data_IF_113536817379
#
_entry.id   IF_113536817379
#
_cell.length_a   1.000
_cell.length_b   1.000
_cell.length_c   1.000
_cell.angle_alpha   90.00
_cell.angle_beta   90.00
_cell.angle_gamma   90.00
#
_symmetry.space_group_name_H-M   'P 1'
#
loop_
_entity.id
_entity.type
_entity.pdbx_description
1 polymer ?
#
# COMPACT_ATOMS: atom_id res chain seq x y z
N UNK A 1 24.85 -0.32 -34.35
CA UNK A 1 25.12 0.61 -33.45
C UNK A 1 24.43 0.43 -32.51
N UNK A 2 25.20 -0.02 -31.27
CA UNK A 2 24.81 -0.49 -29.84
C UNK A 2 24.92 0.33 -28.88
N UNK A 3 23.82 0.60 -28.29
CA UNK A 3 24.03 1.61 -26.82
C UNK A 3 24.04 0.66 -25.73
N UNK A 4 24.68 0.73 -25.35
CA UNK A 4 24.86 0.10 -23.33
C UNK A 4 24.26 0.89 -22.66
N UNK A 5 22.99 0.38 -21.64
CA UNK A 5 23.08 1.52 -20.41
C UNK A 5 24.18 1.11 -19.45
N UNK A 6 24.44 2.40 -19.02
CA UNK A 6 24.93 3.20 -17.68
C UNK A 6 24.34 2.88 -16.42
N UNK A 7 25.12 1.65 -15.97
CA UNK A 7 24.75 1.24 -14.39
C UNK A 7 25.21 2.38 -13.42
N UNK A 8 24.30 3.27 -12.98
CA UNK A 8 24.47 4.17 -11.54
C UNK A 8 24.69 3.42 -10.22
N UNK A 9 25.87 3.37 -9.96
CA UNK A 9 26.11 3.34 -8.46
C UNK A 9 25.84 3.70 -7.28
N UNK A 10 25.05 3.82 -7.45
CA UNK A 10 24.58 4.36 -5.91
C UNK A 10 25.25 4.25 -4.84
N UNK A 11 26.34 5.00 -4.12
CA UNK A 11 27.03 5.57 -3.26
C UNK A 11 26.57 5.71 -1.95
N UNK A 12 26.31 4.52 -0.78
CA UNK A 12 26.20 4.46 0.03
C UNK A 12 27.22 5.18 1.65
N UNK A 13 26.95 6.26 1.33
CA UNK A 13 27.67 7.35 2.53
C UNK A 13 27.30 6.72 3.89
N UNK A 14 28.44 6.04 4.28
CA UNK A 14 28.67 5.80 5.38
C UNK A 14 28.47 7.56 6.89
N UNK A 15 27.19 7.21 7.34
CA UNK A 15 27.09 8.37 8.54
C UNK A 15 28.03 8.27 9.42
N UNK A 16 28.87 8.86 9.48
CA UNK A 16 30.22 8.79 10.71
C UNK A 16 29.45 9.06 11.88
N UNK A 17 29.17 8.86 13.02
CA UNK A 17 28.78 8.99 14.47
C UNK A 17 30.02 9.59 15.16
N UNK A 18 29.77 10.51 15.47
CA UNK A 18 30.90 11.35 16.42
C UNK A 18 30.77 10.67 17.87
N UNK A 19 31.80 10.26 18.26
CA UNK A 19 31.71 9.43 19.65
C UNK A 19 31.97 10.97 20.52
N UNK A 20 31.05 10.40 21.65
CA UNK A 20 31.08 11.70 23.34
C UNK A 20 32.67 12.01 23.69
N UNK A 21 33.04 13.09 23.93
CA UNK A 21 34.12 13.63 24.43
C UNK A 21 33.71 13.22 26.20
N UNK A 22 34.75 12.21 26.07
CA UNK A 22 34.78 13.03 27.50
C UNK A 22 35.89 13.99 28.07
N UNK A 23 35.36 14.73 28.86
CA UNK A 23 35.77 15.75 29.67
C UNK A 23 36.37 15.52 31.13
N UNK A 24 37.79 14.89 31.26
CA UNK A 24 37.94 14.40 32.53
C UNK A 24 38.28 15.74 32.87
N UNK A 25 37.63 15.75 34.09
CA UNK A 25 38.01 16.85 35.27
C UNK A 25 39.07 16.47 36.06
N UNK A 26 40.11 17.48 35.86
CA UNK A 26 41.27 17.57 36.38
C UNK A 26 41.03 18.48 37.88
N UNK A 27 40.80 17.68 39.24
CA UNK A 27 40.65 18.03 40.52
C UNK A 27 41.86 18.83 40.60
N UNK A 28 41.96 20.06 40.72
CA UNK A 28 42.94 21.23 41.41
C UNK A 28 43.16 21.30 42.69
N UNK A 29 44.11 20.76 43.33
CA UNK A 29 44.29 20.90 44.79
C UNK A 29 44.82 21.97 44.62
N UNK A 30 43.90 22.57 45.64
CA UNK A 30 44.30 24.03 46.50
C UNK A 30 45.36 23.84 47.55
N UNK A 31 46.00 24.98 47.23
CA UNK A 31 47.17 24.52 48.43
C UNK A 31 46.39 25.21 50.20
N UNK A 32 47.15 24.94 51.40
CA UNK A 32 46.26 25.10 52.58
C UNK A 32 46.64 26.76 53.20
N UNK A 33 45.80 27.60 53.12
CA UNK A 33 45.94 28.87 53.84
C UNK A 33 46.22 28.69 54.98
N UNK A 34 47.25 29.84 55.73
CA UNK A 34 47.49 30.20 57.16
C UNK A 34 46.21 30.32 57.95
N UNK A 35 46.55 29.48 58.98
CA UNK A 35 45.77 30.01 60.40
C UNK A 35 45.30 30.80 61.10
N UNK A 36 43.94 31.31 61.28
CA UNK A 36 44.27 32.68 61.95
C UNK A 36 44.18 32.57 63.70
N UNK A 37 45.12 33.27 64.36
CA UNK A 37 45.37 33.14 65.70
C UNK A 37 44.05 33.62 66.40
N UNK A 38 43.70 32.65 67.38
CA UNK A 38 41.96 32.35 67.83
C UNK A 38 42.51 33.71 69.64
N UNK A 39 41.82 34.51 69.09
CA UNK A 39 41.58 35.63 70.06
C UNK A 39 40.51 35.16 71.11
N UNK A 40 40.34 35.08 72.30
CA UNK A 40 39.43 34.88 73.25
C UNK A 40 38.24 35.89 73.50
N UNK A 41 37.26 36.60 72.37
CA UNK A 41 37.00 37.99 73.26
C UNK A 41 35.50 37.93 72.42
N UNK A 42 35.10 37.79 71.45
CA UNK A 42 34.62 38.25 70.16
C UNK A 42 33.33 36.93 69.70
N UNK A 43 33.11 35.90 70.26
CA UNK A 43 32.61 34.43 69.79
C UNK A 43 31.14 34.66 70.36
N UNK A 44 30.52 35.47 71.10
CA UNK A 44 29.31 35.56 71.25
C UNK A 44 28.34 35.97 70.30
N UNK A 45 28.78 37.30 69.92
CA UNK A 45 28.00 38.14 69.00
C UNK A 45 27.95 37.38 67.35
N UNK A 46 29.29 37.28 67.33
CA UNK A 46 29.62 36.84 65.65
C UNK A 46 29.09 35.22 65.87
N UNK A 47 28.68 34.46 66.59
CA UNK A 47 27.76 33.46 66.41
C UNK A 47 26.54 33.57 66.21
N UNK A 48 26.05 34.23 66.83
CA UNK A 48 24.23 34.56 67.02
C UNK A 48 24.37 35.10 65.35
N UNK A 49 25.00 36.43 65.04
CA UNK A 49 25.02 36.89 63.38
C UNK A 49 25.20 35.49 61.98
N UNK A 50 25.94 34.95 62.64
CA UNK A 50 26.55 33.75 61.57
C UNK A 50 25.01 32.85 61.47
N UNK A 51 24.32 32.37 62.71
CA UNK A 51 23.06 31.60 62.85
C UNK A 51 22.09 32.30 61.99
N UNK A 52 21.89 33.69 62.41
CA UNK A 52 20.76 34.32 61.85
C UNK A 52 21.26 34.57 59.97
N UNK A 53 22.37 34.71 59.89
CA UNK A 53 22.66 34.80 58.29
C UNK A 53 22.54 33.63 57.43
N UNK A 54 23.06 32.46 58.33
CA UNK A 54 22.53 31.17 57.94
C UNK A 54 21.17 30.14 57.68
N UNK A 55 19.98 30.81 58.88
CA UNK A 55 19.11 30.68 58.59
C UNK A 55 18.71 31.24 57.04
N UNK A 56 18.60 32.79 56.81
CA UNK A 56 18.35 33.26 55.68
C UNK A 56 18.71 33.09 54.45
N UNK A 57 20.19 32.57 54.63
CA UNK A 57 20.99 31.88 53.55
C UNK A 57 19.96 30.26 52.91
N UNK A 58 19.86 29.72 54.21
CA UNK A 58 19.02 28.33 53.99
C UNK A 58 17.40 28.64 53.27
N UNK A 59 16.45 29.38 53.78
CA UNK A 59 15.29 30.07 52.98
C UNK A 59 15.88 30.71 51.74
N UNK A 60 16.57 31.20 51.42
CA UNK A 60 16.49 31.64 50.11
C UNK A 60 17.37 30.90 49.18
N UNK A 61 17.80 29.80 49.59
CA UNK A 61 18.28 28.62 48.64
C UNK A 61 16.71 27.75 48.58
N UNK A 62 16.23 27.39 49.01
CA UNK A 62 15.05 26.65 49.42
C UNK A 62 14.26 26.95 48.09
N UNK A 63 13.78 28.45 48.70
CA UNK A 63 12.75 29.86 47.74
C UNK A 63 13.39 29.54 46.34
N UNK A 64 14.68 29.55 45.97
CA UNK A 64 15.16 29.78 44.72
C UNK A 64 15.09 28.38 44.02
N UNK A 65 15.33 27.34 44.87
CA UNK A 65 15.46 26.71 43.82
C UNK A 65 14.30 25.79 44.26
N UNK A 66 12.68 25.62 44.69
CA UNK A 66 11.83 25.87 44.34
C UNK A 66 11.03 26.04 43.10
N UNK A 67 11.30 28.09 42.87
CA UNK A 67 11.32 28.45 41.97
C UNK A 67 11.60 28.09 40.85
N UNK A 68 13.07 27.32 40.76
CA UNK A 68 13.71 26.99 39.52
C UNK A 68 13.28 25.56 39.16
N UNK A 69 13.09 24.60 40.13
CA UNK A 69 12.05 23.47 40.23
C UNK A 69 10.56 23.46 39.14
N UNK A 70 10.33 24.47 39.57
CA UNK A 70 8.63 25.16 38.89
C UNK A 70 8.63 25.40 37.40
N UNK A 71 10.22 26.13 37.31
CA UNK A 71 10.24 27.16 36.19
C UNK A 71 10.87 25.87 35.05
N UNK A 72 11.38 24.68 35.56
CA UNK A 72 12.00 23.36 34.74
C UNK A 72 10.58 22.70 34.91
N UNK A 73 9.83 22.46 35.83
CA UNK A 73 8.81 21.38 35.50
C UNK A 73 7.68 21.73 34.42
N UNK A 74 7.45 23.90 34.10
CA UNK A 74 6.35 23.70 33.31
C UNK A 74 7.41 23.82 31.83
N UNK A 75 8.50 24.32 31.53
CA UNK A 75 8.67 24.13 30.61
C UNK A 75 8.92 22.44 30.02
N UNK A 76 9.54 21.47 30.84
CA UNK A 76 9.32 20.00 30.81
C UNK A 76 7.44 20.00 29.78
N UNK A 77 6.99 20.29 30.63
CA UNK A 77 5.30 20.14 30.06
C UNK A 77 5.34 20.37 28.87
N UNK A 78 6.01 21.75 28.49
CA UNK A 78 5.55 22.74 27.71
C UNK A 78 6.35 21.71 26.31
N UNK A 79 7.38 21.65 26.64
CA UNK A 79 8.25 20.73 25.62
C UNK A 79 7.57 19.01 24.95
N UNK A 80 6.88 18.46 26.08
CA UNK A 80 5.99 17.50 26.37
C UNK A 80 4.93 17.74 25.39
N UNK A 81 4.19 18.64 25.27
CA UNK A 81 3.46 18.94 24.91
C UNK A 81 3.30 19.32 23.42
N UNK A 82 4.36 19.59 22.72
CA UNK A 82 5.10 20.56 21.75
C UNK A 82 5.40 19.08 20.85
N UNK A 83 6.31 18.19 21.60
CA UNK A 83 6.56 16.92 20.74
C UNK A 83 5.63 15.83 21.00
N UNK A 84 4.21 15.68 21.69
CA UNK A 84 3.12 15.04 21.33
C UNK A 84 2.40 15.32 20.00
N UNK A 85 2.73 17.27 20.02
CA UNK A 85 1.86 17.29 18.59
C UNK A 85 2.26 17.08 17.55
N UNK A 86 3.58 17.07 17.27
CA UNK A 86 4.64 16.77 16.62
C UNK A 86 4.57 15.38 15.98
N UNK A 87 4.27 14.72 17.28
CA UNK A 87 4.90 12.83 17.33
C UNK A 87 3.02 12.43 16.79
N UNK A 88 1.68 13.28 16.60
CA UNK A 88 0.68 13.09 16.79
C UNK A 88 0.40 13.24 14.97
N UNK A 89 1.19 14.61 14.19
CA UNK A 89 1.11 15.06 13.15
C UNK A 89 1.82 13.69 11.65
N UNK A 90 2.94 13.24 12.15
CA UNK A 90 3.56 12.45 11.38
C UNK A 90 2.76 11.42 11.29
N UNK A 91 2.42 10.33 12.41
CA UNK A 91 1.84 9.67 12.85
C UNK A 91 0.36 9.42 11.50
N UNK A 92 -0.64 10.88 11.17
CA UNK A 92 -1.64 11.03 10.49
C UNK A 92 -0.63 11.44 9.23
N UNK A 93 0.69 11.69 9.06
CA UNK A 93 1.17 11.53 7.40
C UNK A 93 1.55 10.21 7.28
N UNK A 94 2.09 9.44 8.15
CA UNK A 94 2.68 8.06 7.91
C UNK A 94 1.16 6.95 7.65
N UNK A 95 0.22 7.27 8.01
CA UNK A 95 -0.85 6.66 8.53
C UNK A 95 -1.91 7.26 6.48
N UNK A 96 -1.90 8.60 6.28
CA UNK A 96 -2.24 8.80 5.05
C UNK A 96 -1.39 8.43 3.77
N UNK A 97 -0.05 8.56 3.57
CA UNK A 97 1.00 7.84 3.07
C UNK A 97 0.65 5.99 2.56
N UNK A 98 0.28 5.26 4.34
CA UNK A 98 0.72 3.73 4.23
C UNK A 98 -0.98 3.52 3.44
N UNK A 99 -2.29 4.21 3.65
CA UNK A 99 -3.22 4.02 2.90
C UNK A 99 -3.53 4.50 1.14
N UNK A 100 -2.35 5.10 1.00
CA UNK A 100 -2.23 5.63 -0.60
C UNK A 100 -1.48 4.60 -1.15
N UNK A 101 -0.20 4.62 -0.50
CA UNK A 101 0.90 2.87 -0.58
C UNK A 101 -0.29 1.78 -0.94
N UNK A 102 -0.88 1.87 0.04
CA UNK A 102 -2.23 0.03 -0.14
C UNK A 102 -3.02 0.15 -1.04
N UNK A 103 -3.49 1.43 -1.50
CA UNK A 103 -4.42 1.25 -2.50
C UNK A 103 -3.39 1.57 -4.00
N UNK A 104 -2.60 1.85 -3.85
CA UNK A 104 -1.97 2.01 -4.99
C UNK A 104 -1.12 0.08 -5.53
N UNK A 105 -0.99 -0.36 -4.50
CA UNK A 105 -0.59 -1.84 -4.64
C UNK A 105 -1.55 -2.40 -4.90
N UNK A 106 -2.99 -2.17 -4.47
CA UNK A 106 -4.10 -2.96 -4.56
C UNK A 106 -4.63 -2.69 -6.22
N UNK A 107 -4.59 -1.74 -6.70
CA UNK A 107 -4.09 -1.83 -8.74
C UNK A 107 -3.20 -2.23 -8.82
N UNK A 108 -2.17 -1.84 -8.42
CA UNK A 108 -0.89 -2.92 -9.19
C UNK A 108 -1.29 -4.29 -9.79
N UNK A 109 -2.12 -5.19 -8.80
CA UNK A 109 -1.96 -6.34 -9.62
C UNK A 109 -3.02 -6.27 -10.39
N UNK A 110 -4.56 -5.70 -10.13
CA UNK A 110 -5.80 -5.47 -11.02
C UNK A 110 -5.14 -4.84 -12.51
N UNK A 111 -3.77 -3.68 -12.00
CA UNK A 111 -3.55 -3.72 -13.70
C UNK A 111 -3.08 -4.32 -14.55
N UNK A 112 -2.16 -5.65 -14.05
CA UNK A 112 -1.48 -6.72 -14.64
C UNK A 112 -2.90 -7.74 -15.12
N UNK A 113 -3.88 -7.70 -15.15
CA UNK A 113 -5.20 -8.43 -15.42
C UNK A 113 -5.68 -7.72 -16.54
N UNK A 114 -6.15 -8.48 -18.20
CA UNK A 114 -6.38 -7.58 -18.83
C UNK A 114 -7.17 -8.63 -19.93
N UNK A 115 -7.65 -8.28 -20.67
CA UNK A 115 -8.36 -8.84 -22.13
C UNK A 115 -7.93 -7.74 -23.23
N UNK A 116 -8.01 -9.23 -24.53
CA UNK A 116 -8.26 -8.22 -25.74
C UNK A 116 -8.78 -9.18 -26.58
N UNK A 117 -8.81 -8.53 -28.25
CA UNK A 117 -9.50 -9.44 -28.99
C UNK A 117 -9.12 -9.65 -30.57
N UNK A 118 -8.06 -10.41 -30.63
CA UNK A 118 -7.08 -10.50 -31.61
C UNK A 118 -8.12 -10.91 -33.00
N UNK A 119 -7.64 -10.43 -33.97
CA UNK A 119 -8.48 -10.34 -35.42
C UNK A 119 -9.46 -9.53 -35.42
N UNK A 120 -10.26 -8.62 -34.73
CA UNK A 120 -11.65 -8.17 -34.69
C UNK A 120 -11.81 -7.98 -36.08
N UNK A 121 -11.29 -7.62 -37.25
CA UNK A 121 -11.67 -7.23 -38.22
C UNK A 121 -11.60 -8.29 -39.29
N UNK A 122 -11.13 -9.41 -39.00
CA UNK A 122 -10.74 -10.81 -39.77
C UNK A 122 -11.53 -11.49 -40.15
N UNK A 123 -11.36 -12.39 -40.66
CA UNK A 123 -12.19 -13.61 -40.87
C UNK A 123 -12.79 -14.18 -39.06
N UNK A 124 -14.67 -14.68 -39.13
CA UNK A 124 -14.70 -15.47 -37.58
C UNK A 124 -13.93 -16.16 -37.15
N UNK A 125 -13.64 -16.96 -37.89
CA UNK A 125 -12.71 -18.14 -37.68
C UNK A 125 -11.68 -18.04 -36.87
N UNK A 126 -10.69 -16.79 -37.15
CA UNK A 126 -9.69 -16.16 -36.60
C UNK A 126 -9.72 -15.55 -35.71
N UNK A 127 -10.72 -14.96 -35.10
CA UNK A 127 -11.04 -14.18 -34.42
C UNK A 127 -10.67 -15.18 -32.49
N UNK A 128 -10.16 -14.57 -31.49
CA UNK A 128 -9.50 -14.93 -30.62
C UNK A 128 -9.61 -13.80 -29.32
N UNK A 129 -10.81 -14.31 -28.26
CA UNK A 129 -10.59 -13.42 -26.88
C UNK A 129 -9.12 -14.43 -25.90
N UNK A 130 -8.89 -12.80 -25.99
CA UNK A 130 -7.48 -13.19 -24.95
C UNK A 130 -7.67 -12.69 -23.58
N UNK A 131 -7.60 -13.50 -22.56
CA UNK A 131 -8.00 -13.20 -20.89
C UNK A 131 -6.63 -13.23 -20.11
N UNK A 132 -6.03 -12.24 -19.98
CA UNK A 132 -4.06 -12.15 -19.81
C UNK A 132 -4.07 -11.79 -18.30
N UNK A 133 -3.28 -12.50 -17.19
CA UNK A 133 -2.80 -12.38 -16.03
C UNK A 133 -1.47 -12.46 -15.67
N UNK A 134 -1.22 -10.76 -15.70
CA UNK A 134 0.47 -10.82 -15.69
C UNK A 134 0.91 -11.17 -14.11
N UNK A 135 0.14 -11.10 -13.40
CA UNK A 135 0.40 -11.05 -11.97
C UNK A 135 0.58 -12.50 -11.53
N UNK A 136 1.73 -12.32 -10.40
CA UNK A 136 1.85 -13.68 -9.63
C UNK A 136 0.92 -14.40 -8.59
N UNK A 137 -0.45 -13.59 -8.36
CA UNK A 137 -1.61 -13.98 -7.83
C UNK A 137 -2.76 -14.51 -8.96
N UNK A 138 -3.48 -15.86 -8.87
CA UNK A 138 -4.25 -16.16 -9.39
C UNK A 138 -5.77 -15.05 -9.54
N UNK A 139 -6.62 -14.71 -10.03
CA UNK A 139 -7.60 -14.12 -10.28
C UNK A 139 -8.70 -14.86 -10.53
N UNK A 140 -9.87 -14.38 -9.22
CA UNK A 140 -11.30 -15.24 -9.39
C UNK A 140 -12.21 -14.98 -9.82
N UNK A 141 -13.81 -15.69 -10.20
CA UNK A 141 -14.74 -15.28 -10.65
C UNK A 141 -15.11 -14.30 -11.77
N UNK A 142 -14.06 -14.41 -13.19
CA UNK A 142 -13.70 -14.00 -13.93
C UNK A 142 -14.75 -14.01 -15.23
N UNK A 143 -15.39 -12.83 -15.40
CA UNK A 143 -16.65 -12.81 -16.55
C UNK A 143 -16.42 -11.91 -17.48
N UNK A 144 -16.19 -12.21 -18.86
CA UNK A 144 -16.22 -11.46 -19.89
C UNK A 144 -18.14 -10.88 -20.31
N UNK A 145 -18.32 -10.01 -20.27
CA UNK A 145 -19.43 -9.17 -20.76
C UNK A 145 -19.22 -8.98 -22.32
N UNK A 146 -20.49 -9.40 -23.20
CA UNK A 146 -20.08 -9.20 -24.43
C UNK A 146 -22.01 -8.46 -24.73
N UNK A 147 -21.79 -7.80 -26.00
CA UNK A 147 -22.77 -7.78 -26.76
C UNK A 147 -22.64 -8.68 -27.79
N UNK A 148 -24.12 -8.94 -28.49
CA UNK A 148 -23.84 -9.91 -28.97
C UNK A 148 -25.26 -9.91 -29.99
N UNK A 149 -25.24 -9.33 -31.55
CA UNK A 149 -26.36 -8.11 -31.81
C UNK A 149 -27.33 -7.45 -31.08
N UNK A 150 -26.49 -6.57 -30.80
CA UNK A 150 -26.83 -5.41 -29.57
C UNK A 150 -27.77 -6.44 -27.99
N UNK A 151 -27.56 -7.23 -27.90
CA UNK A 151 -28.31 -8.18 -26.56
C UNK A 151 -26.89 -8.33 -25.74
N UNK A 152 -27.00 -8.22 -24.36
CA UNK A 152 -26.21 -8.61 -23.47
C UNK A 152 -25.86 -9.82 -23.46
N UNK A 153 -24.79 -10.54 -23.41
CA UNK A 153 -24.02 -11.76 -23.24
C UNK A 153 -22.81 -12.11 -22.52
N UNK A 154 -22.93 -13.54 -21.51
CA UNK A 154 -21.63 -13.22 -20.33
C UNK A 154 -21.17 -14.44 -20.90
N UNK A 155 -19.82 -14.48 -20.86
CA UNK A 155 -19.01 -15.93 -20.14
C UNK A 155 -18.53 -15.72 -19.10
N UNK A 156 -18.29 -16.74 -18.61
CA UNK A 156 -18.11 -16.97 -17.07
C UNK A 156 -16.66 -18.12 -17.40
N UNK A 157 -15.58 -17.47 -16.85
CA UNK A 157 -14.04 -18.31 -16.72
C UNK A 157 -13.37 -18.63 -15.63
N UNK A 158 -14.27 -18.57 -14.69
CA UNK A 158 -13.89 -19.11 -13.21
C UNK A 158 -12.79 -18.77 -12.95
N UNK A 159 -11.72 -19.10 -12.62
CA UNK A 159 -10.42 -18.42 -12.11
C UNK A 159 -9.42 -18.08 -13.39
N UNK A 160 -8.54 -17.43 -13.47
CA UNK A 160 -7.02 -17.25 -14.18
C UNK A 160 -6.14 -17.45 -13.42
N UNK A 161 -5.37 -18.59 -13.65
CA UNK A 161 -4.08 -18.82 -12.84
C UNK A 161 -2.97 -17.58 -12.79
N UNK A 162 -2.07 -17.66 -12.08
CA UNK A 162 -0.95 -16.83 -12.04
C UNK A 162 0.03 -17.19 -13.51
N UNK A 163 0.24 -15.75 -14.09
CA UNK A 163 1.11 -15.77 -15.45
C UNK A 163 0.47 -16.61 -16.61
N UNK A 164 -0.60 -16.42 -16.69
CA UNK A 164 -1.58 -17.02 -17.84
C UNK A 164 -2.08 -16.62 -18.87
N UNK A 165 -1.92 -16.66 -20.21
CA UNK A 165 -2.73 -16.25 -21.46
C UNK A 165 -3.88 -16.99 -21.61
N UNK A 166 -4.61 -17.23 -21.08
CA UNK A 166 -6.25 -17.55 -22.03
C UNK A 166 -6.39 -17.68 -23.11
N UNK A 167 -6.53 -18.57 -24.06
CA UNK A 167 -7.43 -17.84 -25.32
C UNK A 167 -8.64 -18.71 -25.84
N UNK A 168 -9.70 -18.39 -25.89
CA UNK A 168 -10.49 -18.65 -26.44
C UNK A 168 -10.98 -18.37 -28.05
N UNK A 169 -10.76 -19.28 -28.81
CA UNK A 169 -11.46 -18.93 -30.02
C UNK A 169 -12.88 -18.84 -30.54
N UNK A 170 -13.35 -18.25 -31.49
CA UNK A 170 -14.32 -17.80 -31.51
C UNK A 170 -15.63 -19.07 -32.12
N UNK A 171 -14.93 -19.88 -32.32
CA UNK A 171 -15.44 -20.92 -33.22
C UNK A 171 -15.86 -22.16 -31.66
N UNK A 172 -15.08 -21.92 -30.73
CA UNK A 172 -15.19 -22.70 -29.89
C UNK A 172 -15.99 -21.98 -28.55
N UNK A 173 -16.73 -20.50 -28.67
CA UNK A 173 -17.88 -20.09 -28.13
C UNK A 173 -19.33 -20.43 -28.54
N UNK A 174 -19.97 -20.46 -28.03
CA UNK A 174 -21.11 -21.19 -27.97
C UNK A 174 -22.54 -20.03 -27.33
N UNK A 175 -23.44 -19.48 -28.42
CA UNK A 175 -23.93 -18.53 -27.49
C UNK A 175 -25.70 -19.12 -27.37
N UNK A 176 -25.98 -19.47 -26.12
CA UNK A 176 -27.51 -19.84 -25.83
C UNK A 176 -27.61 -19.48 -24.48
N UNK A 177 -29.22 -19.99 -23.86
CA UNK A 177 -29.68 -19.93 -22.96
C UNK A 177 -29.39 -21.06 -21.94
N UNK A 178 -29.60 -21.20 -20.37
CA UNK A 178 -29.14 -22.26 -19.77
C UNK A 178 -30.12 -23.54 -20.66
N UNK A 179 -31.81 -23.54 -20.80
CA UNK A 179 -31.99 -24.32 -21.71
C UNK A 179 -31.84 -24.94 -22.63
N UNK A 180 -30.85 -24.32 -23.44
CA UNK A 180 -30.98 -24.50 -25.00
C UNK A 180 -29.85 -25.98 -24.85
N UNK A 181 -30.33 -27.05 -25.40
CA UNK A 181 -29.17 -28.16 -25.97
C UNK A 181 -27.83 -27.76 -26.33
N UNK A 182 -26.97 -28.22 -26.23
CA UNK A 182 -25.59 -27.88 -26.84
C UNK A 182 -25.43 -27.80 -28.03
N UNK A 183 -25.78 -28.71 -28.56
CA UNK A 183 -25.84 -29.42 -30.48
C UNK A 183 -26.78 -28.19 -30.56
N UNK A 184 -27.79 -27.52 -30.14
CA UNK A 184 -28.81 -26.43 -30.87
C UNK A 184 -27.91 -24.69 -31.17
N UNK A 185 -26.82 -24.88 -29.92
CA UNK A 185 -26.30 -23.60 -29.93
C UNK A 185 -25.55 -22.86 -31.32
N UNK A 186 -25.74 -21.89 -31.82
CA UNK A 186 -25.04 -21.84 -32.48
C UNK A 186 -23.45 -20.51 -32.52
N UNK A 187 -22.75 -21.13 -32.64
CA UNK A 187 -21.01 -20.40 -32.46
C UNK A 187 -21.22 -18.92 -33.13
N UNK A 188 -20.08 -18.33 -31.84
CA UNK A 188 -19.90 -16.71 -32.22
C UNK A 188 -19.07 -16.69 -33.38
N UNK A 189 -18.43 -17.66 -34.03
CA UNK A 189 -18.06 -17.55 -35.33
C UNK A 189 -18.83 -17.40 -36.76
N UNK A 190 -20.11 -17.90 -35.92
CA UNK A 190 -21.21 -17.78 -37.38
C UNK A 190 -21.28 -16.02 -37.98
N UNK A 191 -21.41 -15.92 -39.24
CA UNK A 191 -21.31 -14.68 -39.85
C UNK A 191 -22.55 -13.52 -39.21
N UNK A 192 -23.76 -14.71 -39.04
CA UNK A 192 -24.82 -13.79 -38.58
C UNK A 192 -24.68 -13.19 -37.05
N UNK A 193 -23.59 -13.37 -36.51
CA UNK A 193 -23.74 -12.90 -35.21
C UNK A 193 -22.78 -11.71 -35.21
N UNK A 194 -22.75 -10.05 -34.54
CA UNK A 194 -21.69 -9.44 -34.43
C UNK A 194 -21.42 -8.77 -33.42
N UNK A 195 -20.34 -8.99 -32.29
CA UNK A 195 -20.53 -9.01 -31.49
C UNK A 195 -18.84 -8.34 -30.91
N UNK A 196 -18.67 -7.60 -30.10
CA UNK A 196 -17.71 -7.09 -28.64
C UNK A 196 -18.02 -7.82 -27.29
N UNK A 197 -16.88 -7.70 -27.32
CA UNK A 197 -16.27 -7.03 -25.78
C UNK A 197 -16.46 -6.18 -24.92
N UNK A 198 -17.67 -6.08 -24.22
CA UNK A 198 -17.47 -4.54 -23.35
C UNK A 198 -16.99 -4.46 -22.69
N UNK A 199 -16.96 -5.53 -21.39
CA UNK A 199 -15.88 -4.96 -19.89
C UNK A 199 -15.53 -6.19 -19.43
N UNK A 200 -14.35 -6.64 -18.63
CA UNK A 200 -14.32 -8.19 -17.60
C UNK A 200 -14.62 -7.65 -16.46
N UNK A 201 -15.11 -8.50 -15.53
CA UNK A 201 -15.55 -8.72 -14.29
C UNK A 201 -14.05 -9.79 -13.49
N UNK A 202 -13.53 -9.18 -12.61
CA UNK A 202 -12.71 -10.07 -11.92
C UNK A 202 -12.55 -9.87 -10.56
N UNK A 203 -12.29 -10.80 -9.99
CA UNK A 203 -11.53 -10.68 -8.34
C UNK A 203 -10.21 -11.09 -7.92
N UNK A 204 -9.85 -9.96 -7.28
CA UNK A 204 -8.20 -10.01 -7.12
C UNK A 204 -7.88 -10.81 -6.04
N UNK A 205 -6.86 -11.79 -5.33
CA UNK A 205 -6.30 -12.64 -4.51
C UNK A 205 -6.24 -11.83 -3.26
N UNK A 206 -7.10 -10.43 -3.13
CA UNK A 206 -7.17 -9.62 -2.14
C UNK A 206 -8.63 -10.09 -1.78
N UNK A 207 -9.36 -10.11 -2.56
CA UNK A 207 -11.47 -10.38 -3.00
C UNK A 207 -11.51 -8.75 -3.37
N UNK A 208 -10.70 -8.08 -3.88
CA UNK A 208 -11.13 -6.80 -4.05
C UNK A 208 -12.30 -7.33 -5.40
N UNK A 209 -13.13 -6.79 -5.93
CA UNK A 209 -13.85 -6.64 -7.14
C UNK A 209 -13.58 -5.48 -7.92
N UNK A 210 -12.97 -5.82 -9.43
CA UNK A 210 -12.60 -5.03 -10.63
C UNK A 210 -13.10 -5.09 -12.01
N UNK A 211 -13.48 -4.06 -12.46
CA UNK A 211 -14.06 -3.99 -13.52
C UNK A 211 -12.90 -3.67 -14.46
N UNK A 212 -12.57 -3.99 -15.68
CA UNK A 212 -11.90 -3.29 -16.67
C UNK A 212 -12.66 -3.73 -18.11
N UNK A 213 -12.32 -2.55 -18.39
CA UNK A 213 -12.70 -1.98 -19.32
C UNK A 213 -11.69 -1.41 -20.69
N UNK A 214 -11.89 -1.60 -22.19
CA UNK A 214 -10.68 -1.15 -22.70
C UNK A 214 -9.67 -0.03 -22.93
N UNK A 215 -10.62 1.03 -22.01
CA UNK A 215 -9.77 2.02 -21.28
C UNK A 215 -9.32 2.19 -20.40
N UNK A 216 -9.79 1.77 -19.31
CA UNK A 216 -9.78 1.60 -17.97
C UNK A 216 -10.08 0.11 -16.99
N UNK A 217 -9.53 0.69 -15.99
CA UNK A 217 -9.58 -0.11 -14.37
C UNK A 217 -9.96 0.80 -13.47
N UNK A 218 -11.62 -0.07 -12.79
CA UNK A 218 -12.22 0.51 -11.85
C UNK A 218 -12.09 -0.10 -10.93
N UNK A 219 -12.29 -0.05 -9.53
CA UNK A 219 -12.56 -0.73 -8.42
C UNK A 219 -14.13 -0.79 -8.03
N UNK A 220 -14.89 -2.09 -7.88
CA UNK A 220 -16.09 -1.68 -7.62
C UNK A 220 -17.05 -2.28 -6.39
N UNK A 221 -17.73 -1.74 -6.15
CA UNK A 221 -18.86 -2.23 -5.21
C UNK A 221 -18.75 -3.99 -5.59
N UNK A 222 -19.11 -4.96 -5.18
CA UNK A 222 -19.29 -6.22 -5.24
C UNK A 222 -20.80 -6.21 -5.74
N UNK A 223 -20.94 -6.82 -7.03
CA UNK A 223 -21.97 -6.99 -7.35
C UNK A 223 -23.01 -8.34 -6.89
N UNK A 224 -24.09 -7.41 -6.30
CA UNK A 224 -24.93 -8.29 -5.79
C UNK A 224 -25.14 -9.76 -6.48
N UNK A 225 -24.99 -10.77 -5.89
CA UNK A 225 -24.84 -12.16 -6.12
C UNK A 225 -26.05 -12.18 -6.97
N UNK A 226 -27.21 -12.03 -6.82
CA UNK A 226 -28.53 -12.49 -7.40
C UNK A 226 -28.89 -11.76 -8.80
N UNK A 227 -28.08 -10.67 -8.90
CA UNK A 227 -28.05 -10.20 -10.33
C UNK A 227 -26.58 -10.93 -11.51
N UNK A 228 -25.67 -11.73 -10.29
CA UNK A 228 -25.08 -12.82 -11.52
C UNK A 228 -25.57 -14.42 -11.31
N UNK A 229 -26.22 -14.74 -10.20
CA UNK A 229 -27.24 -16.29 -10.57
C UNK A 229 -28.19 -16.15 -10.92
N UNK A 230 -28.61 -15.63 -11.66
CA UNK A 230 -29.73 -15.73 -12.82
C UNK A 230 -29.73 -14.77 -13.66
N UNK A 231 -28.94 -14.68 -14.64
CA UNK A 231 -28.97 -13.45 -15.59
C UNK A 231 -29.85 -14.46 -17.01
N UNK A 232 -30.76 -15.64 -17.19
CA UNK A 232 -31.07 -15.69 -17.58
C UNK A 232 -32.76 -15.44 -17.78
N UNK A 233 -33.10 -14.97 -16.06
CA UNK A 233 -34.11 -14.35 -16.20
C UNK A 233 -34.55 -12.99 -16.64
N UNK A 234 -33.63 -12.25 -17.25
CA UNK A 234 -33.42 -10.94 -17.65
C UNK A 234 -33.24 -10.87 -19.20
N UNK A 235 -33.28 -11.96 -20.07
CA UNK A 235 -32.84 -11.92 -21.32
C UNK A 235 -31.68 -11.92 -21.89
N UNK A 236 -30.44 -11.99 -20.78
CA UNK A 236 -29.27 -12.12 -21.17
C UNK A 236 -29.14 -13.08 -21.41
N UNK A 237 -27.93 -13.32 -23.04
CA UNK A 237 -27.26 -15.15 -23.38
C UNK A 237 -26.60 -15.55 -22.36
N UNK A 238 -26.18 -16.88 -22.48
CA UNK A 238 -25.14 -17.40 -21.98
C UNK A 238 -24.16 -17.71 -22.98
N UNK A 239 -22.31 -17.50 -23.02
CA UNK A 239 -21.73 -18.02 -23.51
C UNK A 239 -20.78 -18.91 -22.91
N UNK A 240 -21.09 -20.33 -23.55
CA UNK A 240 -20.62 -21.51 -23.27
C UNK A 240 -19.28 -21.67 -23.90
N UNK A 241 -17.99 -22.33 -22.92
CA UNK A 241 -16.70 -21.79 -23.46
C UNK A 241 -16.62 -23.39 -23.88
N UNK A 242 -16.05 -23.99 -25.25
CA UNK A 242 -16.09 -25.20 -25.40
C UNK A 242 -14.42 -26.04 -25.29
N UNK A 243 -13.53 -25.05 -25.58
CA UNK A 243 -12.12 -25.38 -25.89
C UNK A 243 -11.42 -23.76 -25.48
N UNK A 244 -10.45 -24.12 -24.51
CA UNK A 244 -9.91 -23.06 -24.23
C UNK A 244 -8.17 -23.64 -24.67
N UNK A 245 -7.36 -22.13 -24.91
CA UNK A 245 -5.80 -22.76 -25.08
C UNK A 245 -5.03 -21.61 -23.81
N UNK A 246 -4.05 -22.57 -23.18
CA UNK A 246 -3.79 -22.09 -22.00
C UNK A 246 -2.39 -22.01 -22.14
N UNK A 247 -1.65 -20.55 -22.38
CA UNK A 247 -0.39 -20.02 -22.68
C UNK A 247 -0.05 -19.45 -21.53
N UNK A 248 1.52 -19.20 -21.69
CA UNK A 248 2.47 -18.50 -20.41
C UNK A 248 2.23 -17.21 -20.85
N UNK A 249 1.84 -16.43 -19.92
CA UNK A 249 1.68 -14.67 -20.31
C UNK A 249 3.24 -14.21 -20.20
N UNK A 250 3.56 -13.66 -21.28
CA UNK A 250 4.99 -12.97 -21.79
C UNK A 250 5.39 -11.90 -20.63
N UNK A 251 6.22 -11.90 -19.98
CA UNK A 251 6.24 -10.84 -18.85
C UNK A 251 5.79 -10.84 -17.76
N UNK A 252 5.54 -12.23 -16.56
CA UNK A 252 5.36 -12.25 -15.61
C UNK A 252 6.07 -12.14 -14.41
N UNK A 253 5.98 -10.79 -14.07
CA UNK A 253 7.56 -10.23 -12.51
C UNK A 253 7.11 -11.35 -11.64
N UNK A 254 7.45 -12.38 -11.54
CA UNK A 254 7.57 -12.98 -10.29
C UNK A 254 8.69 -14.59 -10.31
N UNK A 255 9.22 -14.39 -11.61
CA UNK A 255 9.55 -15.59 -12.24
C UNK A 255 11.26 -15.18 -12.19
N UNK A 256 11.67 -14.93 -11.06
CA UNK A 256 13.76 -14.50 -11.15
C UNK A 256 14.44 -15.78 -11.33
N UNK A 257 14.62 -16.11 -12.42
CA UNK A 257 15.48 -16.42 -13.06
C UNK A 257 16.77 -16.90 -12.03
#
# INVERSE_FOLDING_TARGET
MTSAPQRRARSRRARHRPAPNHVRARLREEPPGPEPASGPGASRARRAWQRIRRDNWAHIITVTGTALAAVAAVGGLWAQAVASYWSQQTARDQLAQSKEEGALQKRDQASKVTYWVQNPWGRRENVKIHVLNRSPDPVSGVRLMLHVNDHPAFMQLDNVPPCADIVYPAPSLLLGTADMPRADRPKLSDPAFRWAVTFMYFIDSNGNDWTRTSTGLDERAPLPRTTMENPIGQGIGHIAVFEEQVGEAGLCEGRGK
#
